data_IF_504825235951
#
_entry.id   IF_504825235951
#
_cell.length_a   1.000
_cell.length_b   1.000
_cell.length_c   1.000
_cell.angle_alpha   90.00
_cell.angle_beta   90.00
_cell.angle_gamma   90.00
#
_symmetry.space_group_name_H-M   'P 1'
#
loop_
_entity.id
_entity.type
_entity.pdbx_description
1 polymer ?
#
# COMPACT_ATOMS: atom_id res chain seq x y z
N UNK A 1 5.50 -7.67 3.82
CA UNK A 1 4.66 -8.47 4.59
C UNK A 1 3.65 -9.07 3.82
N UNK A 2 3.41 -10.62 3.70
CA UNK A 2 2.87 -11.79 2.89
C UNK A 2 1.43 -12.28 3.17
N UNK A 3 0.96 -12.05 2.26
CA UNK A 3 -0.39 -12.37 1.70
C UNK A 3 -0.60 -13.67 1.79
N UNK A 4 -1.07 -15.04 2.13
CA UNK A 4 -0.79 -15.91 1.80
C UNK A 4 -1.95 -16.69 1.08
N UNK A 5 -2.54 -16.84 0.03
CA UNK A 5 -3.99 -17.46 0.08
C UNK A 5 -3.55 -18.75 -0.89
N UNK A 6 -4.55 -19.83 -0.29
CA UNK A 6 -4.24 -20.93 -0.25
C UNK A 6 -5.82 -21.55 -0.85
N UNK A 7 -5.43 -22.90 -1.43
CA UNK A 7 -6.68 -23.66 -1.99
C UNK A 7 -7.78 -22.53 -3.24
N UNK A 8 -6.29 -22.11 -3.71
CA UNK A 8 -6.31 -21.37 -5.21
C UNK A 8 -7.07 -22.30 -6.72
N UNK A 9 -8.14 -21.86 -7.58
CA UNK A 9 -8.52 -22.90 -8.50
C UNK A 9 -8.31 -21.49 -9.31
N UNK A 10 -7.19 -21.33 -10.01
CA UNK A 10 -6.91 -20.46 -10.90
C UNK A 10 -7.16 -20.51 -12.16
N UNK A 11 -6.76 -21.57 -12.98
CA UNK A 11 -6.84 -22.06 -14.17
C UNK A 11 -8.53 -22.43 -14.44
N UNK A 12 -8.85 -21.51 -15.55
CA UNK A 12 -10.27 -21.62 -16.25
C UNK A 12 -11.61 -21.36 -15.47
N UNK A 13 -10.73 -20.16 -14.10
CA UNK A 13 -11.28 -19.55 -13.32
C UNK A 13 -12.77 -18.35 -13.32
N UNK A 14 -12.08 -17.80 -14.40
CA UNK A 14 -12.49 -16.33 -15.15
C UNK A 14 -13.78 -16.40 -15.53
N UNK A 15 -13.72 -15.37 -16.42
CA UNK A 15 -15.04 -14.84 -17.44
C UNK A 15 -14.38 -16.02 -18.66
N UNK A 16 -15.60 -16.78 -18.80
CA UNK A 16 -15.77 -17.32 -20.11
C UNK A 16 -14.74 -18.40 -20.16
N UNK A 17 -14.61 -18.73 -18.82
CA UNK A 17 -13.16 -20.34 -19.02
C UNK A 17 -11.65 -19.30 -19.02
N UNK A 18 -11.89 -18.65 -18.87
CA UNK A 18 -10.08 -17.69 -19.21
C UNK A 18 -9.63 -17.75 -17.68
N UNK A 19 -8.72 -18.07 -17.81
CA UNK A 19 -7.47 -18.30 -16.62
C UNK A 19 -7.69 -16.79 -15.81
N UNK A 20 -7.73 -17.07 -13.94
CA UNK A 20 -7.63 -16.14 -13.22
C UNK A 20 -6.17 -15.84 -12.77
N UNK A 21 -5.40 -14.82 -13.35
CA UNK A 21 -3.99 -14.13 -13.82
C UNK A 21 -3.26 -13.16 -12.80
N UNK A 22 -4.50 -12.74 -11.94
CA UNK A 22 -4.46 -11.76 -11.15
C UNK A 22 -5.15 -11.73 -10.18
N UNK A 23 -5.30 -10.82 -8.86
CA UNK A 23 -5.69 -10.62 -7.74
C UNK A 23 -6.02 -8.95 -7.59
N UNK A 24 -7.41 -8.33 -7.46
CA UNK A 24 -7.23 -6.98 -6.83
C UNK A 24 -7.15 -6.67 -5.50
N UNK A 25 -6.22 -5.93 -4.85
CA UNK A 25 -6.04 -5.98 -3.45
C UNK A 25 -6.34 -4.77 -3.86
N UNK A 26 -6.94 -4.18 -2.27
CA UNK A 26 -7.06 -3.06 -1.46
C UNK A 26 -6.85 -2.46 -0.12
N UNK A 27 -6.04 -1.99 -0.09
CA UNK A 27 -5.62 -1.71 1.36
C UNK A 27 -6.63 -0.60 1.83
N UNK A 28 -7.87 -0.73 2.93
CA UNK A 28 -8.30 0.48 3.02
C UNK A 28 -8.33 0.53 4.85
N UNK A 29 -7.57 1.91 4.83
CA UNK A 29 -7.40 2.76 6.14
C UNK A 29 -7.29 4.22 5.73
N UNK A 30 -7.19 4.72 6.99
CA UNK A 30 -7.31 6.32 7.14
C UNK A 30 -5.79 7.05 6.93
N UNK A 31 -5.62 7.70 6.63
CA UNK A 31 -4.12 8.25 6.23
C UNK A 31 -3.60 8.91 7.50
N UNK A 32 -2.28 9.19 7.32
CA UNK A 32 -2.00 10.14 8.47
C UNK A 32 -2.33 11.29 8.78
N UNK A 33 -2.76 11.92 7.14
CA UNK A 33 -2.39 13.43 6.92
C UNK A 33 -3.25 13.40 5.71
N UNK A 34 -3.74 15.11 5.61
CA UNK A 34 -4.47 15.06 4.57
C UNK A 34 -3.81 15.10 2.90
N UNK A 35 -2.52 15.81 3.27
CA UNK A 35 -1.68 15.85 2.05
C UNK A 35 -1.20 15.03 1.42
N UNK A 36 -0.94 13.68 2.05
CA UNK A 36 -0.72 12.63 1.89
C UNK A 36 -1.71 11.66 2.13
N UNK A 37 -2.52 11.19 1.18
CA UNK A 37 -3.38 10.05 1.70
C UNK A 37 -3.48 8.72 1.29
N UNK A 38 -2.07 8.87 1.03
CA UNK A 38 -1.05 7.13 0.74
C UNK A 38 -0.63 7.05 2.04
N UNK A 39 0.23 7.87 2.76
CA UNK A 39 0.77 6.96 4.25
C UNK A 39 -0.79 6.67 5.42
N UNK A 40 -0.36 5.32 5.77
CA UNK A 40 -0.99 4.48 6.57
C UNK A 40 -1.10 5.37 7.90
N UNK A 41 -1.62 6.31 8.86
CA UNK A 41 -1.93 5.93 9.86
C UNK A 41 -1.37 5.31 10.89
N UNK A 42 -0.67 5.76 12.23
CA UNK A 42 -0.18 4.60 12.85
C UNK A 42 -1.49 4.60 13.97
N UNK A 43 -1.45 3.44 14.73
CA UNK A 43 -2.47 3.18 15.29
C UNK A 43 -2.03 3.68 16.89
N UNK A 44 -1.18 3.95 17.41
CA UNK A 44 -0.27 4.35 18.81
C UNK A 44 -0.11 6.21 18.19
N UNK A 45 -0.87 6.61 18.15
CA UNK A 45 -0.62 8.19 17.79
C UNK A 45 -0.16 9.22 18.73
N UNK A 46 -0.06 8.59 19.78
CA UNK A 46 0.14 9.44 20.79
C UNK A 46 1.32 9.76 21.22
N UNK A 47 2.33 8.98 20.82
CA UNK A 47 3.98 9.45 21.05
C UNK A 47 4.64 9.53 19.80
N UNK A 48 3.85 9.02 18.61
CA UNK A 48 4.74 9.22 17.37
C UNK A 48 3.88 9.38 16.25
N UNK A 49 3.42 11.49 15.88
CA UNK A 49 2.83 12.21 15.26
C UNK A 49 3.50 12.44 14.16
N UNK A 50 4.63 12.45 13.61
CA UNK A 50 5.23 12.59 12.65
C UNK A 50 5.74 11.31 11.65
N UNK A 51 5.04 10.75 11.75
CA UNK A 51 5.31 9.42 10.58
C UNK A 51 4.52 8.52 10.06
N UNK A 52 4.04 8.72 8.76
CA UNK A 52 3.59 7.31 8.58
C UNK A 52 3.74 6.22 8.09
N UNK A 53 2.89 5.40 7.32
CA UNK A 53 3.60 4.29 7.09
C UNK A 53 2.93 3.75 5.30
N UNK A 54 4.06 3.72 4.35
CA UNK A 54 3.92 3.81 2.91
C UNK A 54 3.57 2.40 2.56
N UNK A 55 3.00 1.61 1.94
CA UNK A 55 2.79 0.50 1.38
C UNK A 55 3.20 0.36 -0.09
N UNK A 56 4.00 -0.24 -0.52
CA UNK A 56 4.63 -0.90 -1.52
C UNK A 56 4.16 -2.08 -2.42
N UNK A 57 4.13 -2.27 -3.19
CA UNK A 57 4.29 -3.78 -4.20
C UNK A 57 5.96 -4.71 -3.85
N UNK A 58 6.20 -5.86 -4.25
CA UNK A 58 7.13 -6.57 -4.73
C UNK A 58 8.60 -5.90 -5.23
N UNK A 59 8.14 -5.00 -6.31
CA UNK A 59 8.68 -4.30 -7.24
C UNK A 59 8.56 -3.03 -6.68
N UNK A 60 8.65 -2.40 -5.31
CA UNK A 60 8.66 -1.23 -4.78
C UNK A 60 7.99 0.00 -5.21
N UNK A 61 6.76 -0.72 -5.73
CA UNK A 61 5.80 0.39 -6.20
C UNK A 61 4.67 0.91 -4.97
N UNK A 62 4.72 2.47 -4.99
CA UNK A 62 3.56 2.86 -4.10
C UNK A 62 1.82 2.48 -4.48
N UNK A 63 1.82 1.69 -3.54
CA UNK A 63 0.27 1.49 -3.20
C UNK A 63 -0.91 2.73 -2.99
N UNK A 64 -2.03 3.14 -3.73
CA UNK A 64 -2.73 3.68 -2.88
C UNK A 64 -3.76 3.44 -1.92
N UNK A 65 -4.37 4.11 -1.34
CA UNK A 65 -5.04 3.83 -0.20
C UNK A 65 -6.81 3.68 -0.74
N UNK A 66 -7.43 2.85 -0.36
CA UNK A 66 -9.16 2.75 -1.09
C UNK A 66 -8.84 2.64 -2.58
N UNK A 67 -7.86 2.27 -3.03
CA UNK A 67 -7.41 2.41 -4.34
C UNK A 67 -7.18 0.41 -4.99
N UNK A 68 -7.63 -0.51 -5.41
CA UNK A 68 -7.36 -1.34 -5.92
C UNK A 68 -6.04 -1.38 -6.53
N UNK A 69 -5.59 -2.49 -6.53
CA UNK A 69 -3.99 -2.43 -7.04
C UNK A 69 -3.84 -4.03 -7.51
N UNK A 70 -3.56 -4.33 -8.71
CA UNK A 70 -3.82 -5.54 -9.94
C UNK A 70 -2.07 -5.87 -8.80
N UNK A 71 -2.49 -7.46 -8.66
CA UNK A 71 -0.72 -8.56 -8.06
C UNK A 71 -1.19 -9.48 -8.50
N UNK A 72 0.44 -9.73 -9.28
CA UNK A 72 -0.01 -11.16 -10.25
C UNK A 72 0.12 -12.54 -9.45
N UNK A 73 -0.80 -13.32 -10.34
CA UNK A 73 -0.79 -14.93 -9.87
C UNK A 73 -0.51 -15.68 -10.30
N UNK A 74 0.31 -16.86 -9.61
CA UNK A 74 0.79 -17.46 -10.44
C UNK A 74 -0.39 -19.17 -10.42
N UNK A 75 -0.50 -19.05 -12.00
CA UNK A 75 -2.04 -20.06 -12.79
C UNK A 75 -2.09 -21.41 -11.90
N UNK A 76 -0.56 -22.08 -12.12
CA UNK A 76 -0.50 -23.22 -12.02
C UNK A 76 -0.42 -23.75 -10.34
N UNK A 77 -0.47 -22.70 -9.53
CA UNK A 77 0.25 -23.48 -8.18
C UNK A 77 -1.25 -22.73 -7.07
N UNK A 78 -2.06 -23.50 -6.50
CA UNK A 78 -2.84 -24.07 -5.61
C UNK A 78 -2.69 -23.04 -4.32
N UNK A 79 -1.07 -22.14 -4.17
CA UNK A 79 -0.69 -21.12 -2.97
C UNK A 79 -0.41 -20.30 -3.83
N UNK A 80 -0.94 -19.14 -3.32
CA UNK A 80 -0.47 -18.22 -3.56
C UNK A 80 0.34 -16.94 -2.83
N UNK A 81 1.56 -16.89 -3.00
CA UNK A 81 2.22 -15.79 -1.81
C UNK A 81 2.15 -14.33 -2.33
N UNK A 82 1.65 -13.38 -2.19
CA UNK A 82 1.83 -11.80 -2.32
C UNK A 82 2.39 -10.93 -1.39
N UNK A 83 3.35 -10.60 -2.09
CA UNK A 83 4.42 -9.85 -1.18
C UNK A 83 4.37 -8.67 -1.50
N UNK A 84 4.05 -7.97 -0.19
CA UNK A 84 3.86 -6.27 0.09
C UNK A 84 4.79 -5.56 1.09
N UNK A 85 5.57 -4.24 0.71
CA UNK A 85 6.59 -3.97 2.26
C UNK A 85 6.07 -2.60 2.58
N UNK A 86 6.08 -2.41 3.51
CA UNK A 86 5.77 -1.04 4.39
C UNK A 86 7.15 -0.62 5.31
N UNK A 87 7.19 1.11 4.57
CA UNK A 87 7.98 2.03 4.64
C UNK A 87 7.45 2.88 5.67
N UNK A 88 8.13 3.13 7.21
CA UNK A 88 8.00 4.72 8.02
C UNK A 88 9.01 5.52 6.94
N UNK A 89 7.75 6.61 6.88
CA UNK A 89 8.06 7.81 6.11
C UNK A 89 7.51 8.79 7.06
N UNK A 90 8.54 9.90 7.24
CA UNK A 90 8.13 11.41 7.82
C UNK A 90 6.99 11.81 7.19
N UNK A 91 6.24 12.62 7.42
CA UNK A 91 4.80 13.39 7.32
C UNK A 91 5.79 14.45 6.66
N UNK A 92 5.59 15.20 5.12
CA UNK A 92 6.08 16.51 5.18
C UNK A 92 5.27 16.91 5.31
N UNK A 93 5.61 17.79 6.78
CA UNK A 93 5.13 19.11 7.05
C UNK A 93 5.16 20.67 6.42
N UNK A 94 4.23 20.81 6.18
CA UNK A 94 3.81 21.83 5.36
C UNK A 94 4.98 23.80 5.64
N UNK A 95 5.78 23.32 6.86
CA UNK A 95 6.44 24.27 7.69
C UNK A 95 8.01 24.29 7.61
N UNK A 96 8.59 24.41 6.31
CA UNK A 96 9.97 25.19 6.61
C UNK A 96 10.54 25.70 5.22
N UNK A 97 9.86 27.17 4.80
CA UNK A 97 10.50 28.02 4.23
C UNK A 97 9.81 29.18 4.37
N UNK A 98 9.89 29.76 6.02
CA UNK A 98 10.39 31.41 6.18
C UNK A 98 10.98 31.27 7.43
N UNK A 99 12.33 31.15 6.59
CA UNK A 99 13.62 31.61 7.42
C UNK A 99 14.84 32.31 6.70
N UNK A 100 14.37 33.23 6.10
CA UNK A 100 15.43 34.24 5.27
C UNK A 100 14.28 35.43 4.74
N UNK A 101 13.34 35.85 5.30
CA UNK A 101 12.98 36.96 5.12
C UNK A 101 12.12 37.99 6.10
N UNK A 102 13.32 38.11 7.05
CA UNK A 102 13.33 39.52 7.79
C UNK A 102 14.36 40.00 8.60
N UNK A 103 15.62 40.22 8.34
CA UNK A 103 15.79 41.62 9.19
C UNK A 103 16.86 42.72 8.23
N UNK A 104 16.21 43.56 8.69
CA UNK A 104 16.21 45.11 8.09
C UNK A 104 18.39 45.14 8.61
#
# INVERSE_FOLDING_TARGET
MNINLINCALLGAGKEGADTTKADVTFDSSAVDTTDTNLLATTFSTEVTDVGIRLLTSEDNSLKLGISSKVPLQISSAEQTVTFQGDMEKIKSEISQTEAANTT
#
